data_IF_247749349521
#
_entry.id   IF_247749349521
#
_cell.length_a   1.000
_cell.length_b   1.000
_cell.length_c   1.000
_cell.angle_alpha   90.00
_cell.angle_beta   90.00
_cell.angle_gamma   90.00
#
_symmetry.space_group_name_H-M   'P 1'
#
loop_
_entity.id
_entity.type
_entity.pdbx_description
1 polymer ?
#
# COMPACT_ATOMS: atom_id res chain seq x y z
N UNK A 1 7.01 -14.69 -0.55
CA UNK A 1 7.80 -13.69 -0.94
C UNK A 1 6.86 -12.75 -1.53
N UNK A 2 6.56 -11.46 -1.44
CA UNK A 2 5.79 -10.46 -1.45
C UNK A 2 6.86 -9.13 -2.68
N UNK A 3 5.97 -8.63 -2.68
CA UNK A 3 6.24 -7.11 -3.50
C UNK A 3 5.37 -6.40 -3.69
N UNK A 4 5.57 -4.95 -3.02
CA UNK A 4 4.75 -3.93 -3.50
C UNK A 4 5.44 -2.83 -3.93
N UNK A 5 5.15 -1.92 -4.97
CA UNK A 5 5.35 -1.26 -5.78
C UNK A 5 4.25 0.12 -5.66
N UNK A 6 5.07 1.47 -6.08
CA UNK A 6 4.50 2.39 -6.13
C UNK A 6 2.96 2.33 -6.90
N UNK A 7 2.08 2.81 -6.31
CA UNK A 7 0.68 2.73 -6.62
C UNK A 7 -0.29 4.09 -6.86
N UNK A 8 0.19 4.42 -8.42
CA UNK A 8 -0.40 5.77 -8.76
C UNK A 8 -1.81 5.24 -9.39
N UNK A 9 -2.05 4.34 -9.59
CA UNK A 9 -2.99 3.55 -9.90
C UNK A 9 -3.60 2.17 -10.13
N UNK A 10 -4.05 1.69 -10.15
CA UNK A 10 -4.50 -0.36 -10.19
C UNK A 10 -3.54 -0.15 -11.07
N UNK A 11 -3.59 -0.19 -12.39
CA UNK A 11 -2.76 -0.79 -13.65
C UNK A 11 -1.26 -1.18 -13.06
N UNK A 12 -0.80 0.40 -12.55
CA UNK A 12 0.49 0.51 -12.94
C UNK A 12 1.83 -0.44 -11.78
N UNK A 13 1.45 -0.82 -10.85
CA UNK A 13 1.87 -1.46 -9.89
C UNK A 13 1.70 -3.35 -10.13
N UNK A 14 0.07 -3.65 -10.66
CA UNK A 14 0.65 -4.55 -11.44
C UNK A 14 1.04 -5.10 -12.64
N UNK A 15 1.59 -4.19 -13.61
CA UNK A 15 2.35 -4.25 -14.45
C UNK A 15 3.61 -3.94 -13.98
N UNK A 16 4.57 -3.91 -12.93
CA UNK A 16 5.35 -3.45 -12.78
C UNK A 16 5.38 -5.09 -11.96
N UNK A 17 4.80 -5.59 -11.29
CA UNK A 17 4.89 -7.29 -11.05
C UNK A 17 4.95 -7.77 -11.82
N UNK A 18 4.57 -7.92 -12.67
CA UNK A 18 4.67 -8.65 -14.31
C UNK A 18 6.06 -8.69 -14.79
N UNK A 19 6.14 -7.54 -15.19
CA UNK A 19 7.16 -7.37 -15.84
C UNK A 19 8.34 -7.90 -15.00
N UNK A 20 8.36 -8.07 -13.15
CA UNK A 20 9.85 -8.54 -12.37
C UNK A 20 9.09 -9.48 -12.08
N UNK A 21 8.65 -10.45 -12.97
CA UNK A 21 8.06 -11.73 -12.79
C UNK A 21 7.47 -12.12 -11.38
N UNK A 22 6.70 -10.97 -10.20
CA UNK A 22 5.90 -11.68 -9.79
C UNK A 22 4.46 -11.46 -9.80
N UNK A 23 3.64 -13.29 -9.33
CA UNK A 23 2.53 -13.52 -9.36
C UNK A 23 1.83 -12.06 -8.71
N UNK A 24 0.03 -12.33 -8.69
CA UNK A 24 -1.14 -11.27 -8.16
C UNK A 24 -0.81 -11.74 -6.44
N UNK A 25 -1.02 -12.79 -5.93
CA UNK A 25 -0.82 -13.33 -5.21
C UNK A 25 0.54 -12.77 -3.95
N UNK A 26 1.45 -12.59 -4.73
CA UNK A 26 2.98 -11.49 -3.94
C UNK A 26 1.94 -10.50 -3.94
N UNK A 27 1.48 -9.63 -4.51
CA UNK A 27 1.14 -8.27 -4.88
C UNK A 27 -0.08 -7.99 -4.24
N UNK A 28 -0.78 -8.80 -4.09
CA UNK A 28 -2.18 -8.68 -3.49
C UNK A 28 -2.34 -8.06 -2.46
N UNK A 29 -2.17 -8.33 -1.08
CA UNK A 29 -1.65 -7.80 0.18
C UNK A 29 -1.18 -6.20 0.54
N UNK A 30 -0.30 -6.16 -0.76
CA UNK A 30 -0.05 -4.63 -0.64
C UNK A 30 -1.02 -3.79 -1.44
N UNK A 31 -1.57 -3.93 -2.34
CA UNK A 31 -2.34 -3.51 -3.82
C UNK A 31 -3.41 -2.74 -2.96
N UNK A 32 -3.60 -1.27 -1.80
CA UNK A 32 -4.21 -1.19 -1.43
C UNK A 32 -4.84 -0.12 -2.52
N UNK A 33 -3.97 0.49 -3.31
CA UNK A 33 -4.66 2.08 -4.40
C UNK A 33 -6.22 1.41 -4.89
N UNK A 34 -6.93 0.21 -5.28
CA UNK A 34 -8.52 0.30 -5.57
C UNK A 34 -9.10 0.74 -4.67
N UNK A 35 -8.85 0.99 -2.88
CA UNK A 35 -9.76 1.48 -2.15
C UNK A 35 -9.39 2.58 -1.32
N UNK A 36 -7.80 2.89 -1.37
CA UNK A 36 -7.31 4.33 -0.49
C UNK A 36 -7.08 5.49 -1.72
N UNK A 37 -7.29 4.76 -2.90
CA UNK A 37 -6.60 5.88 -3.62
C UNK A 37 -4.84 6.20 -3.63
N UNK A 38 -4.01 6.93 -4.21
CA UNK A 38 -2.88 7.47 -4.26
C UNK A 38 -2.62 8.06 -3.15
N UNK A 39 -2.05 7.29 -2.47
CA UNK A 39 -1.55 8.37 -1.17
C UNK A 39 0.11 9.47 -1.25
N UNK A 40 0.45 9.20 -2.35
CA UNK A 40 2.00 9.45 -3.01
C UNK A 40 3.15 9.14 -2.21
N UNK A 41 4.05 10.03 -1.40
CA UNK A 41 4.90 9.34 -0.55
C UNK A 41 4.37 7.96 0.46
N UNK A 42 3.10 8.46 0.67
CA UNK A 42 2.57 7.37 1.40
C UNK A 42 2.25 5.90 0.89
N UNK A 43 2.14 5.70 -0.17
CA UNK A 43 1.92 4.61 -1.24
C UNK A 43 2.66 3.32 -0.80
N UNK A 44 3.98 3.58 -1.32
CA UNK A 44 4.81 2.05 -0.55
C UNK A 44 4.37 1.93 0.71
N UNK A 45 4.86 2.96 1.71
CA UNK A 45 4.47 2.65 3.63
C UNK A 45 3.53 1.93 3.61
N UNK A 46 2.69 2.39 2.76
CA UNK A 46 0.92 1.90 3.26
C UNK A 46 0.75 0.81 2.60
N UNK A 47 1.48 0.07 1.04
CA UNK A 47 1.67 -1.44 0.73
C UNK A 47 2.31 -2.04 1.78
N UNK A 48 3.60 -1.56 2.35
CA UNK A 48 4.28 -2.68 3.12
C UNK A 48 3.56 -2.64 4.57
N UNK A 49 2.83 -1.92 5.30
CA UNK A 49 2.37 -2.45 6.37
C UNK A 49 1.24 -3.29 5.55
N UNK A 50 0.38 -2.86 4.96
CA UNK A 50 -0.66 -3.74 4.67
C UNK A 50 -0.06 -5.02 4.40
N UNK A 51 1.06 -5.49 3.63
CA UNK A 51 1.86 -7.10 3.41
C UNK A 51 2.63 -7.48 4.67
N UNK A 52 2.78 -6.94 5.81
CA UNK A 52 3.12 -7.10 6.93
C UNK A 52 2.18 -7.36 7.48
N UNK A 53 1.00 -7.09 7.48
CA UNK A 53 -0.29 -7.77 8.48
C UNK A 53 -0.33 -9.43 8.07
N UNK A 54 -0.16 -9.89 6.85
CA UNK A 54 0.01 -11.46 6.40
C UNK A 54 0.98 -11.95 6.49
N UNK A 55 1.94 -11.08 6.69
CA UNK A 55 3.48 -11.67 6.45
C UNK A 55 3.49 -12.63 7.46
N UNK A 56 4.74 -13.55 7.14
CA UNK A 56 5.09 -14.73 8.37
C UNK A 56 6.45 -14.83 8.47
N UNK A 57 6.86 -15.30 9.75
CA UNK A 57 8.57 -15.03 9.59
C UNK A 57 8.88 -16.07 8.62
N UNK A 58 10.43 -15.57 7.94
CA UNK A 58 10.91 -15.71 7.00
C UNK A 58 10.62 -15.57 5.43
N UNK A 59 9.58 -14.66 5.49
CA UNK A 59 9.42 -14.17 4.27
C UNK A 59 9.93 -13.36 4.08
N UNK A 60 9.73 -12.90 2.63
CA UNK A 60 10.77 -12.13 1.75
C UNK A 60 9.70 -10.55 1.29
N UNK A 61 10.46 -9.68 1.56
CA UNK A 61 9.46 -8.41 0.98
C UNK A 61 10.24 -7.18 -0.02
N UNK A 62 9.88 -7.49 -1.78
CA UNK A 62 10.70 -6.20 -2.08
C UNK A 62 9.60 -5.13 -1.82
N UNK A 63 9.72 -3.95 -1.69
CA UNK A 63 9.67 -2.84 -1.85
C UNK A 63 9.88 -1.91 -2.68
N UNK A 64 9.29 -1.27 -3.57
CA UNK A 64 10.07 -0.23 -4.43
C UNK A 64 9.37 0.85 -4.75
N UNK A 65 9.99 2.12 -4.20
CA UNK A 65 8.87 3.63 -3.87
C UNK A 65 8.99 4.23 -5.73
N UNK A 66 8.61 5.26 -6.07
CA UNK A 66 8.94 6.26 -7.75
C UNK A 66 8.23 7.58 -7.11
N UNK A 67 9.34 8.33 -7.21
CA UNK A 67 8.60 9.66 -7.25
C UNK A 67 9.30 9.87 -8.55
N UNK A 68 8.21 11.22 -9.05
CA UNK A 68 8.13 12.21 -10.50
C UNK A 68 9.33 12.58 -10.15
N UNK A 69 10.29 12.78 -11.46
CA UNK A 69 12.01 13.96 -11.10
C UNK A 69 12.44 13.54 -12.62
N UNK A 70 13.23 12.10 -11.80
CA UNK A 70 12.63 11.14 -11.61
C UNK A 70 13.62 10.41 -10.68
N UNK A 71 13.01 9.47 -9.61
CA UNK A 71 13.72 8.55 -8.56
C UNK A 71 13.17 7.10 -7.81
N UNK A 72 13.72 6.37 -7.68
CA UNK A 72 12.99 4.85 -7.13
C UNK A 72 14.14 4.22 -6.30
N UNK A 73 13.15 4.37 -5.30
CA UNK A 73 14.13 3.58 -3.67
C UNK A 73 14.04 2.00 -3.56
N UNK A 74 14.56 1.20 -3.66
CA UNK A 74 14.16 -0.43 -3.33
C UNK A 74 14.97 -0.89 -1.83
N UNK A 75 14.06 -1.16 -1.63
CA UNK A 75 14.07 -1.83 -0.16
C UNK A 75 13.56 -3.77 -0.09
N UNK A 76 14.84 -4.37 0.57
CA UNK A 76 14.84 -5.67 0.24
C UNK A 76 14.55 -6.40 1.93
N UNK A 77 13.60 -6.36 2.46
CA UNK A 77 13.07 -7.04 3.66
C UNK A 77 12.50 -8.87 3.95
N UNK A 78 13.20 -8.70 5.09
CA UNK A 78 13.31 -10.59 5.39
C UNK A 78 12.14 -10.28 6.94
N UNK A 79 11.14 -10.79 7.12
CA UNK A 79 10.45 -10.67 8.04
C UNK A 79 11.08 -11.63 9.43
N UNK A 80 10.68 -11.11 10.27
CA UNK A 80 11.87 -11.34 11.51
C UNK A 80 10.21 -12.03 12.60
N UNK A 81 10.60 -13.54 13.45
CA UNK A 81 10.02 -14.22 14.28
C UNK A 81 8.99 -12.83 15.16
N UNK A 82 9.54 -11.85 15.55
CA UNK A 82 8.99 -10.49 16.19
C UNK A 82 7.87 -10.50 15.36
N UNK A 83 7.37 -10.85 14.01
CA UNK A 83 5.75 -10.32 13.41
C UNK A 83 4.88 -11.31 13.95
N UNK A 84 5.17 -12.18 14.44
CA UNK A 84 4.50 -13.60 15.01
C UNK A 84 4.05 -13.13 16.82
N UNK A 85 4.37 -11.94 17.24
CA UNK A 85 4.07 -11.93 18.73
C UNK A 85 2.58 -11.63 18.72
N UNK A 86 2.14 -12.35 19.40
CA UNK A 86 0.38 -11.43 19.69
C UNK A 86 0.44 -10.12 21.08
N UNK A 87 1.53 -9.44 21.36
CA UNK A 87 1.67 -7.82 20.78
C UNK A 87 1.52 -7.27 19.92
N UNK A 88 0.87 -7.83 18.90
CA UNK A 88 0.52 -6.87 17.56
C UNK A 88 -0.96 -6.15 18.50
N UNK A 89 -0.57 -5.09 19.23
CA UNK A 89 -1.31 -4.16 20.10
C UNK A 89 -2.36 -3.07 18.36
N UNK A 90 -1.49 -2.99 17.85
CA UNK A 90 -1.66 -2.05 16.47
C UNK A 90 -3.09 -2.51 15.37
N UNK A 91 -4.22 -1.82 15.53
CA UNK A 91 -5.60 -2.64 14.11
C UNK A 91 -4.22 -2.90 13.09
N UNK A 92 -4.83 -3.71 12.37
CA UNK A 92 -4.83 -4.40 10.84
C UNK A 92 -5.01 -2.28 9.94
N UNK A 93 -4.32 -2.36 8.80
CA UNK A 93 -4.72 -1.39 7.80
C UNK A 93 -6.11 -1.70 7.08
N UNK A 94 -6.51 -2.81 7.32
CA UNK A 94 -7.70 -3.13 6.83
C UNK A 94 -8.67 -2.36 7.97
N UNK A 95 -8.76 -2.52 8.92
CA UNK A 95 -9.60 -1.68 10.16
C UNK A 95 -9.35 -0.24 9.77
N UNK A 96 -8.45 0.21 9.62
CA UNK A 96 -8.67 1.80 9.37
C UNK A 96 -9.65 1.81 7.84
N UNK A 97 -9.22 1.17 7.00
CA UNK A 97 -9.73 1.46 5.45
C UNK A 97 -11.47 1.15 5.36
N UNK A 98 -11.45 -0.01 6.46
CA UNK A 98 -13.22 0.00 6.68
C UNK A 98 -13.53 0.88 7.21
N UNK A 99 -13.07 1.63 8.45
CA UNK A 99 -13.40 2.71 9.21
C UNK A 99 -13.50 3.92 8.54
N UNK A 100 -14.98 3.89 7.54
CA UNK A 100 -14.77 5.03 6.26
C UNK A 100 -16.41 5.36 6.53
N UNK A 101 -16.30 6.46 5.71
CA UNK A 101 -17.44 7.48 5.77
C UNK A 101 -17.87 7.54 4.01
N UNK A 102 -18.57 7.58 3.63
CA UNK A 102 -19.48 7.70 2.19
C UNK A 102 -19.65 9.17 2.07
N UNK A 103 -19.17 10.25 1.15
CA UNK A 103 -19.60 11.24 1.24
C UNK A 103 -19.91 11.68 -0.34
N UNK A 104 -20.79 12.65 -0.74
CA UNK A 104 -21.03 13.18 -2.49
C UNK A 104 -19.87 14.29 -2.69
N UNK A 105 -20.42 14.34 -3.84
CA UNK A 105 -18.82 14.89 -4.61
C UNK A 105 -19.35 16.56 -3.96
N UNK A 106 -20.46 16.83 -3.79
CA UNK A 106 -20.50 18.85 -2.75
C UNK A 106 -19.49 18.68 -1.89
N UNK A 107 -19.85 17.34 -0.52
CA UNK A 107 -19.71 17.44 0.43
C UNK A 107 -17.74 16.86 0.35
N UNK A 108 -17.29 16.42 -0.60
CA UNK A 108 -15.96 16.57 -0.42
C UNK A 108 -15.38 17.40 -1.51
N UNK A 109 -16.05 18.46 -2.56
CA UNK A 109 -15.53 19.59 -2.89
C UNK A 109 -15.29 20.65 -2.08
N UNK A 110 -16.65 20.80 -1.11
CA UNK A 110 -16.41 21.38 0.40
C UNK A 110 -15.32 21.20 1.12
N UNK A 111 -14.87 19.94 1.41
CA UNK A 111 -13.93 19.36 2.50
C UNK A 111 -12.62 19.79 1.82
N UNK A 112 -12.46 19.86 0.65
CA UNK A 112 -10.86 20.04 -0.23
C UNK A 112 -11.09 21.25 -0.62
N UNK A 113 -11.97 22.11 -0.65
CA UNK A 113 -11.44 23.59 -0.53
C UNK A 113 -12.02 23.75 -2.53
N UNK A 114 -12.49 23.13 -2.71
CA UNK A 114 -12.86 23.18 -4.69
C UNK A 114 -13.69 24.09 -4.89
N UNK A 115 -14.47 24.59 -3.79
CA UNK A 115 -15.73 25.36 -4.19
C UNK A 115 -15.04 27.15 -4.32
N UNK A 116 -15.08 27.72 -4.94
CA UNK A 116 -14.68 29.35 -5.03
C UNK A 116 -15.68 29.66 -3.58
N UNK A 117 -14.91 31.13 -3.00
CA UNK A 117 -16.05 31.58 -2.22
C UNK A 117 -16.72 32.91 -3.93
#
# INVERSE_FOLDING_TARGET
TYAVFHQPNVKFPIKAAKILGFSMDSIKPGLVVPVVGNTYAGSTPLGLAATLDVANPGDRVLVVSYGSGAGSDAFSFVVQEAIANDRRLDPAVSVFINRKRYVDYSIYSKLRGKIAR
#
